data_IF_441344561974
#
_entry.id   IF_441344561974
#
_cell.length_a   1.000
_cell.length_b   1.000
_cell.length_c   1.000
_cell.angle_alpha   90.00
_cell.angle_beta   90.00
_cell.angle_gamma   90.00
#
_symmetry.space_group_name_H-M   'P 1'
#
loop_
_entity.id
_entity.type
_entity.pdbx_description
1 polymer ?
#
# COMPACT_ATOMS: atom_id res chain seq x y z
N UNK A 1 5.71 6.71 -20.17
CA UNK A 1 3.88 6.58 -19.72
C UNK A 1 4.15 4.88 -18.60
N UNK A 2 3.65 4.80 -17.30
CA UNK A 2 4.01 4.02 -16.34
C UNK A 2 2.54 3.62 -16.09
N UNK A 3 2.21 2.15 -16.33
CA UNK A 3 1.33 1.78 -15.71
C UNK A 3 1.34 0.73 -14.61
N UNK A 4 0.73 1.05 -13.63
CA UNK A 4 0.47 0.57 -12.23
C UNK A 4 -0.83 -0.34 -11.65
N UNK A 5 -0.74 -2.00 -11.39
CA UNK A 5 -1.14 -2.41 -10.57
C UNK A 5 -1.62 -1.90 -9.63
N UNK A 6 -2.23 -1.54 -8.89
CA UNK A 6 -2.17 -1.14 -7.29
C UNK A 6 -3.10 -1.98 -6.47
N UNK A 7 -2.75 -2.71 -5.38
CA UNK A 7 -3.63 -3.72 -4.97
C UNK A 7 -3.23 -3.35 -3.13
N UNK A 8 -3.90 -3.57 -2.38
CA UNK A 8 -3.74 -3.67 -0.62
C UNK A 8 -4.47 -4.92 0.06
N UNK A 9 -4.15 -5.34 0.96
CA UNK A 9 -5.53 -5.83 1.89
C UNK A 9 -5.60 -6.75 1.43
N UNK A 10 -4.97 -8.20 0.51
CA UNK A 10 -4.83 -9.49 0.30
C UNK A 10 -5.42 -10.04 1.26
N UNK A 11 -5.06 -10.36 2.42
CA UNK A 11 -5.23 -11.40 4.09
C UNK A 11 -5.44 -12.60 3.63
N UNK A 12 -4.47 -13.04 2.67
CA UNK A 12 -4.25 -14.23 2.60
C UNK A 12 -4.60 -15.34 3.95
N UNK A 13 -5.26 -16.53 4.08
CA UNK A 13 -5.70 -16.81 5.22
C UNK A 13 -7.65 -16.79 5.16
N UNK A 14 -8.34 -17.51 6.38
CA UNK A 14 -9.62 -17.64 5.90
C UNK A 14 -10.37 -16.43 5.39
N UNK A 15 -9.89 -15.42 5.46
CA UNK A 15 -10.71 -13.97 4.76
C UNK A 15 -10.46 -13.67 3.27
N UNK A 16 -9.83 -13.97 2.76
CA UNK A 16 -9.00 -14.45 1.16
C UNK A 16 -10.27 -14.90 0.61
N UNK A 17 -10.71 -13.83 -0.89
CA UNK A 17 -12.01 -14.54 -1.69
C UNK A 17 -11.08 -15.17 -2.67
N UNK A 18 -11.34 -16.47 -3.39
CA UNK A 18 -10.37 -17.14 -4.48
C UNK A 18 -10.49 -16.08 -5.60
N UNK A 19 -11.44 -16.33 -5.92
CA UNK A 19 -11.88 -16.13 -6.99
C UNK A 19 -11.78 -14.43 -7.49
N UNK A 20 -11.34 -13.81 -6.10
CA UNK A 20 -10.55 -12.43 -7.09
C UNK A 20 -9.24 -12.20 -6.46
N UNK A 21 -8.91 -13.36 -5.83
CA UNK A 21 -7.16 -14.05 -6.26
C UNK A 21 -6.92 -14.30 -7.65
N UNK A 22 -7.39 -15.40 -8.14
CA UNK A 22 -7.44 -15.51 -9.53
C UNK A 22 -7.18 -15.05 -10.39
N UNK A 23 -8.46 -14.00 -10.02
CA UNK A 23 -8.55 -12.43 -11.12
C UNK A 23 -7.53 -11.42 -11.58
N UNK A 24 -7.00 -11.32 -9.93
CA UNK A 24 -5.61 -10.17 -9.90
C UNK A 24 -4.44 -11.35 -10.82
N UNK A 25 -4.01 -13.01 -10.37
CA UNK A 25 -3.54 -13.06 -11.18
C UNK A 25 -3.40 -13.43 -12.56
N UNK A 26 -5.37 -13.44 -13.47
CA UNK A 26 -5.28 -13.64 -14.61
C UNK A 26 -4.88 -12.10 -15.32
N UNK A 27 -5.42 -11.29 -14.62
CA UNK A 27 -5.11 -9.25 -14.67
C UNK A 27 -3.76 -9.33 -15.34
N UNK A 28 -2.78 -9.95 -13.91
CA UNK A 28 -1.62 -9.65 -13.87
C UNK A 28 -0.83 -10.20 -15.53
N UNK A 29 -1.49 -11.71 -15.59
CA UNK A 29 -0.57 -12.41 -16.88
C UNK A 29 -0.95 -11.83 -18.19
N UNK A 30 -2.72 -11.61 -18.92
CA UNK A 30 -3.06 -10.59 -19.76
C UNK A 30 -2.75 -9.41 -19.67
N UNK A 31 -2.69 -8.87 -18.90
CA UNK A 31 -2.89 -6.91 -19.01
C UNK A 31 -1.28 -6.36 -19.00
N UNK A 32 -0.71 -5.96 -19.18
CA UNK A 32 0.51 -5.19 -19.30
C UNK A 32 0.89 -4.80 -18.31
N UNK A 33 1.28 -4.83 -17.16
CA UNK A 33 1.70 -3.29 -16.09
C UNK A 33 3.64 -3.63 -16.18
N UNK A 34 3.96 -2.28 -16.09
CA UNK A 34 4.99 -2.15 -15.76
C UNK A 34 5.65 -2.19 -14.19
N UNK A 35 4.21 -2.06 -13.75
CA UNK A 35 4.52 -2.29 -12.21
C UNK A 35 3.41 -2.93 -11.25
N UNK A 36 3.33 -3.82 -10.52
CA UNK A 36 2.79 -4.20 -9.36
C UNK A 36 3.30 -3.91 -8.08
N UNK A 37 2.32 -2.97 -7.45
CA UNK A 37 2.11 -2.26 -6.40
C UNK A 37 1.14 -2.90 -5.38
N UNK A 38 1.67 -3.63 -4.23
CA UNK A 38 0.65 -3.93 -2.92
C UNK A 38 1.51 -3.38 -1.62
N UNK A 39 0.37 -2.70 -1.08
CA UNK A 39 0.90 -1.65 -0.33
C UNK A 39 0.25 -2.11 1.19
N UNK A 40 1.07 -3.62 1.29
CA UNK A 40 0.55 -4.25 2.80
C UNK A 40 -0.63 -4.97 3.25
N UNK A 41 -0.54 -5.87 4.12
CA UNK A 41 -1.79 -6.62 4.65
C UNK A 41 -1.36 -8.18 3.88
N UNK A 42 -0.52 -8.74 3.33
CA UNK A 42 -0.54 -9.45 2.14
C UNK A 42 -1.29 -10.62 2.96
N UNK A 43 -0.60 -10.82 4.82
CA UNK A 43 -1.33 -12.07 5.37
C UNK A 43 -2.03 -11.60 6.21
N UNK A 44 -3.16 -12.42 6.70
CA UNK A 44 -4.25 -11.98 7.76
C UNK A 44 -3.92 -12.22 9.42
N UNK A 45 -2.97 -12.80 9.29
CA UNK A 45 -2.11 -13.31 10.99
C UNK A 45 -0.53 -13.33 11.03
N UNK A 46 0.24 -12.90 10.02
CA UNK A 46 1.47 -13.53 9.33
C UNK A 46 2.21 -14.82 9.88
N UNK A 47 1.25 -15.86 9.73
CA UNK A 47 1.33 -16.97 9.51
C UNK A 47 2.52 -17.47 8.63
N UNK A 48 3.01 -18.60 8.17
CA UNK A 48 3.87 -19.23 7.65
C UNK A 48 3.28 -19.36 6.25
N UNK A 49 2.32 -20.47 6.79
CA UNK A 49 1.53 -20.61 5.06
C UNK A 49 0.67 -19.40 4.04
N UNK A 50 -0.09 -18.31 4.95
CA UNK A 50 -0.57 -17.34 4.48
C UNK A 50 0.60 -16.70 4.08
N UNK A 51 2.05 -16.11 4.16
CA UNK A 51 2.88 -16.18 3.42
C UNK A 51 3.29 -16.35 2.37
N UNK A 52 3.72 -18.26 2.31
CA UNK A 52 3.72 -19.26 1.33
C UNK A 52 2.42 -18.86 0.12
N UNK A 53 1.30 -18.36 0.56
CA UNK A 53 0.42 -18.57 -0.44
C UNK A 53 0.60 -16.93 -0.94
N UNK A 54 0.97 -16.02 -0.36
CA UNK A 54 1.25 -14.40 -1.40
C UNK A 54 2.41 -14.40 -1.73
N UNK A 55 3.40 -14.87 -1.39
CA UNK A 55 4.50 -15.23 -2.04
C UNK A 55 4.53 -15.85 -3.63
N UNK A 56 3.66 -17.00 -3.47
CA UNK A 56 3.49 -17.62 -4.92
C UNK A 56 2.93 -16.39 -6.03
N UNK A 57 2.05 -15.34 -5.22
CA UNK A 57 1.29 -14.94 -6.46
C UNK A 57 2.17 -13.36 -6.67
N UNK A 58 3.54 -12.90 -6.04
CA UNK A 58 4.11 -11.90 -5.99
C UNK A 58 5.63 -12.45 -6.73
N UNK A 59 5.64 -14.00 -6.97
CA UNK A 59 6.61 -14.61 -7.66
C UNK A 59 5.92 -14.57 -9.26
N UNK A 60 4.49 -14.90 -9.46
CA UNK A 60 4.11 -14.80 -10.53
C UNK A 60 4.10 -13.39 -11.32
N UNK A 61 3.85 -12.52 -10.75
CA UNK A 61 3.95 -11.05 -10.64
C UNK A 61 5.36 -10.81 -11.53
N UNK A 62 6.33 -11.37 -10.53
CA UNK A 62 7.19 -10.65 -10.95
C UNK A 62 8.30 -11.63 -12.25
N UNK A 63 7.24 -12.45 -12.62
CA UNK A 63 8.03 -12.68 -14.18
C UNK A 63 7.75 -12.17 -15.30
N UNK A 64 6.56 -11.61 -14.82
CA UNK A 64 6.14 -10.34 -16.38
C UNK A 64 6.01 -8.89 -15.92
N UNK A 65 6.42 -8.37 -14.14
CA UNK A 65 6.47 -7.38 -14.11
C UNK A 65 7.27 -6.61 -13.40
N UNK A 66 7.23 -5.65 -12.89
CA UNK A 66 8.19 -5.18 -11.53
C UNK A 66 7.50 -5.20 -10.38
N UNK A 67 7.64 -5.83 -9.05
CA UNK A 67 6.70 -5.71 -8.14
C UNK A 67 7.76 -4.95 -6.99
N UNK A 68 6.63 -4.08 -6.38
CA UNK A 68 6.93 -3.41 -5.09
C UNK A 68 6.17 -3.66 -4.00
N UNK A 69 6.65 -3.98 -2.41
CA UNK A 69 5.93 -4.39 -1.70
C UNK A 69 6.22 -4.14 -0.16
N UNK A 70 5.68 -3.87 0.19
CA UNK A 70 5.46 -2.97 1.54
C UNK A 70 4.85 -4.06 2.49
N UNK A 71 4.73 -4.11 4.25
CA UNK A 71 4.37 -4.59 5.02
C UNK A 71 2.89 -3.80 5.61
N UNK A 72 2.10 -4.07 6.27
CA UNK A 72 1.04 -4.06 6.99
C UNK A 72 0.90 -4.49 8.26
N UNK A 73 -0.32 -3.93 9.05
CA UNK A 73 -0.01 -4.17 10.36
C UNK A 73 -0.53 -6.13 10.30
N UNK A 74 -1.23 -6.51 9.68
CA UNK A 74 -1.37 -7.93 9.82
C UNK A 74 -0.19 -9.08 9.68
N UNK A 75 0.66 -8.29 8.99
CA UNK A 75 1.82 -9.25 8.53
C UNK A 75 2.89 -8.64 9.73
N UNK A 76 2.62 -7.87 10.57
CA UNK A 76 3.90 -8.24 12.19
C UNK A 76 2.38 -8.84 12.99
N UNK A 77 3.46 -9.59 14.01
CA UNK A 77 2.64 -10.03 15.12
C UNK A 77 3.54 -9.35 15.84
N UNK A 78 2.74 -8.19 16.16
CA UNK A 78 3.05 -6.49 17.04
C UNK A 78 2.75 -7.30 18.86
N UNK A 79 2.04 -8.29 19.04
CA UNK A 79 2.15 -8.93 20.22
C UNK A 79 3.14 -9.63 21.03
N UNK A 80 4.05 -9.86 19.94
CA UNK A 80 5.45 -10.41 20.50
C UNK A 80 6.62 -9.38 20.74
N UNK A 81 6.19 -8.31 20.55
CA UNK A 81 7.43 -7.00 21.05
C UNK A 81 5.94 -6.09 21.43
N UNK A 82 5.26 -6.35 22.20
CA UNK A 82 4.31 -5.26 23.32
C UNK A 82 5.39 -4.16 23.39
N UNK A 83 4.97 -2.97 23.14
CA UNK A 83 5.90 -1.67 23.75
C UNK A 83 7.43 -1.75 22.98
N UNK A 84 7.24 -2.20 22.22
CA UNK A 84 8.83 -2.46 21.57
C UNK A 84 9.82 -3.16 22.48
N UNK A 85 9.07 -3.70 23.85
CA UNK A 85 9.91 -4.85 24.41
C UNK A 85 10.38 -6.21 23.91
N UNK A 86 11.19 -6.47 23.61
CA UNK A 86 11.30 -8.25 22.54
C UNK A 86 11.87 -7.47 21.35
N UNK A 87 12.26 -8.48 20.50
CA UNK A 87 12.60 -8.30 19.31
C UNK A 87 11.55 -8.07 17.94
N UNK A 88 11.71 -6.84 17.73
CA UNK A 88 11.35 -6.24 16.41
C UNK A 88 10.97 -6.99 15.50
N UNK A 89 12.34 -7.98 15.31
CA UNK A 89 12.90 -8.45 14.30
C UNK A 89 11.97 -9.65 14.30
N UNK A 90 11.93 -10.16 15.09
CA UNK A 90 10.96 -11.78 15.33
C UNK A 90 9.66 -11.60 15.09
N UNK A 91 8.85 -9.98 15.57
CA UNK A 91 7.39 -9.45 15.12
C UNK A 91 7.19 -9.78 14.00
N UNK A 92 8.02 -9.17 13.06
CA UNK A 92 8.37 -9.23 11.63
C UNK A 92 8.60 -10.26 10.53
N UNK A 93 9.65 -11.34 11.41
CA UNK A 93 10.59 -12.27 11.35
C UNK A 93 10.03 -13.08 9.87
N UNK A 94 8.46 -13.64 9.66
CA UNK A 94 7.68 -14.43 8.62
C UNK A 94 7.75 -13.76 7.69
N UNK A 95 6.89 -12.06 7.48
CA UNK A 95 7.73 -11.58 5.74
C UNK A 95 8.57 -11.36 6.35
N UNK A 96 10.06 -11.17 6.43
CA UNK A 96 11.48 -11.14 6.21
C UNK A 96 12.07 -12.30 5.94
N UNK A 97 11.41 -13.69 6.17
CA UNK A 97 11.53 -14.85 5.82
C UNK A 97 11.03 -14.97 4.00
N UNK A 98 9.85 -15.01 3.99
CA UNK A 98 8.76 -15.18 3.21
C UNK A 98 8.51 -14.25 1.85
N UNK A 99 8.40 -13.20 2.13
CA UNK A 99 8.42 -11.98 1.53
C UNK A 99 9.58 -11.48 0.68
N UNK A 100 9.92 -10.07 2.05
CA UNK A 100 11.50 -9.59 1.71
C UNK A 100 11.85 -9.09 2.84
N UNK A 101 13.12 -9.08 3.32
CA UNK A 101 13.50 -8.48 4.35
C UNK A 101 14.17 -7.14 3.91
N UNK A 102 13.88 -6.63 2.93
CA UNK A 102 13.66 -5.12 2.87
C UNK A 102 12.34 -4.38 2.99
N UNK A 103 11.87 -3.81 3.80
CA UNK A 103 10.48 -3.14 3.76
C UNK A 103 10.69 -1.92 3.65
N UNK A 104 11.27 -1.32 3.12
CA UNK A 104 11.42 -0.08 2.43
C UNK A 104 12.27 -0.10 1.25
N UNK A 105 11.71 -0.90 0.31
CA UNK A 105 11.82 -1.04 -0.84
C UNK A 105 11.74 0.53 -2.15
N UNK A 106 13.10 0.23 -3.04
CA UNK A 106 12.95 1.01 -3.79
C UNK A 106 12.76 0.84 -5.34
N UNK A 107 12.31 0.99 -6.03
CA UNK A 107 11.84 0.31 -7.83
C UNK A 107 11.64 1.64 -8.29
N UNK A 108 12.86 1.93 -9.59
CA UNK A 108 12.99 2.89 -10.75
C UNK A 108 12.20 2.20 -11.82
N UNK A 109 11.76 2.35 -12.70
CA UNK A 109 11.02 2.38 -14.04
C UNK A 109 10.87 3.78 -14.63
N UNK A 110 10.61 3.43 -16.01
CA UNK A 110 10.70 4.72 -16.74
C UNK A 110 10.39 6.05 -16.42
N UNK A 111 11.01 6.98 -16.10
CA UNK A 111 10.07 8.44 -15.78
C UNK A 111 9.28 8.18 -14.48
N UNK A 112 9.33 7.14 -13.44
CA UNK A 112 9.22 7.13 -12.08
C UNK A 112 9.93 6.95 -11.06
N UNK A 113 9.83 7.15 -9.73
CA UNK A 113 10.44 6.41 -9.23
C UNK A 113 10.32 6.03 -7.54
N UNK A 114 9.58 4.90 -6.94
CA UNK A 114 8.60 4.08 -6.45
C UNK A 114 9.64 4.15 -4.96
N UNK A 115 9.36 4.88 -3.79
CA UNK A 115 9.88 4.08 -2.23
C UNK A 115 9.11 3.77 -1.65
N UNK A 116 8.97 2.84 -1.17
CA UNK A 116 8.13 2.11 0.01
C UNK A 116 8.74 2.31 1.21
N UNK A 117 7.60 2.90 2.37
CA UNK A 117 7.91 3.30 3.52
C UNK A 117 7.21 2.28 4.43
N UNK A 118 7.61 1.37 5.35
CA UNK A 118 7.00 0.36 5.98
C UNK A 118 6.34 1.11 7.57
N UNK A 119 4.90 1.24 7.40
CA UNK A 119 4.31 2.28 8.40
C UNK A 119 3.80 1.23 9.25
N UNK A 120 4.28 -0.11 9.04
CA UNK A 120 3.46 -1.06 10.30
C UNK A 120 4.82 -1.86 11.27
N UNK A 121 4.80 -0.56 12.25
CA UNK A 121 6.10 -0.44 13.65
C UNK A 121 5.70 -1.66 14.63
N UNK A 122 4.33 -1.89 14.45
CA UNK A 122 3.67 -2.32 15.91
C UNK A 122 3.64 -1.36 16.67
N UNK A 123 3.84 -1.83 18.61
CA UNK A 123 3.49 -0.97 18.87
C UNK A 123 5.02 -0.45 19.38
N UNK A 124 5.12 0.87 19.18
CA UNK A 124 6.16 1.69 19.69
C UNK A 124 5.63 2.95 20.05
N UNK A 125 6.89 3.50 20.46
CA UNK A 125 6.34 5.63 21.06
C UNK A 125 5.40 6.03 20.18
N UNK A 126 5.70 6.18 18.98
CA UNK A 126 5.27 6.69 18.11
C UNK A 126 3.95 5.94 17.33
N UNK A 127 3.79 4.93 18.22
CA UNK A 127 2.14 4.52 17.71
C UNK A 127 1.12 4.51 19.10
N UNK A 128 1.95 4.75 20.44
CA UNK A 128 1.23 4.81 21.59
C UNK A 128 -0.32 5.57 21.24
N UNK A 129 -1.35 5.06 21.73
CA UNK A 129 -2.84 5.79 21.61
C UNK A 129 -3.23 5.02 23.09
N UNK A 130 -4.58 6.03 23.26
CA UNK A 130 -5.50 5.92 24.34
C UNK A 130 -6.97 5.29 24.23
N UNK A 131 -6.83 4.46 22.81
CA UNK A 131 -7.87 4.25 21.85
C UNK A 131 -7.31 2.51 21.77
N UNK A 132 -8.05 1.30 23.04
CA UNK A 132 -7.38 0.22 22.48
C UNK A 132 -7.66 -0.43 21.47
N UNK A 133 -8.61 -0.03 20.68
CA UNK A 133 -8.83 -0.40 19.29
C UNK A 133 -7.59 -0.31 18.43
N UNK A 134 -6.82 0.38 18.44
CA UNK A 134 -5.98 1.28 17.93
C UNK A 134 -4.52 0.73 18.27
N UNK A 135 -4.57 0.23 19.22
CA UNK A 135 -3.34 -1.10 19.63
C UNK A 135 -2.75 -1.82 18.35
N UNK A 136 -1.51 -1.33 18.10
CA UNK A 136 -0.97 -2.39 17.03
C UNK A 136 -1.64 -2.79 15.45
N UNK A 137 -2.78 -1.57 15.74
CA UNK A 137 -3.59 -0.93 13.76
C UNK A 137 -3.18 0.09 13.34
N UNK A 138 -3.15 0.88 14.40
CA UNK A 138 -2.51 2.48 13.85
C UNK A 138 -0.77 2.42 13.05
N UNK A 139 -0.40 3.02 11.81
CA UNK A 139 0.62 3.22 11.65
C UNK A 139 1.48 4.44 12.33
N UNK A 140 2.79 4.36 11.40
CA UNK A 140 4.07 5.76 11.72
C UNK A 140 4.89 5.51 10.92
N UNK A 141 5.11 7.29 10.26
CA UNK A 141 6.13 7.50 9.81
C UNK A 141 6.99 8.42 10.55
N UNK A 142 8.40 7.62 10.51
CA UNK A 142 9.24 8.29 11.59
C UNK A 142 9.97 9.32 10.87
N UNK A 143 10.72 10.35 11.18
CA UNK A 143 11.41 11.35 10.88
C UNK A 143 12.53 11.08 10.14
N UNK A 144 13.16 9.63 10.09
CA UNK A 144 14.85 9.11 10.17
C UNK A 144 14.07 7.98 8.49
N UNK A 145 13.00 7.59 8.66
CA UNK A 145 12.35 7.28 7.34
C UNK A 145 12.14 8.31 6.49
N UNK A 146 11.21 9.90 6.35
CA UNK A 146 11.21 10.57 5.40
C UNK A 146 12.54 11.42 5.46
N UNK A 147 13.84 11.15 5.79
CA UNK A 147 15.39 11.53 5.74
C UNK A 147 15.76 10.48 4.89
N UNK A 148 15.19 9.11 5.11
CA UNK A 148 15.89 7.95 3.96
C UNK A 148 15.30 7.74 2.61
N UNK A 149 13.22 8.01 2.67
CA UNK A 149 13.06 8.54 1.60
C UNK A 149 14.02 9.73 1.08
N UNK A 150 14.02 10.52 1.16
CA UNK A 150 14.73 11.90 0.72
C UNK A 150 16.02 11.52 0.27
N UNK A 151 16.79 11.00 0.35
CA UNK A 151 18.16 10.45 0.26
C UNK A 151 18.06 9.44 -1.66
N UNK A 152 16.74 8.74 -0.57
CA UNK A 152 16.13 7.42 -2.21
C UNK A 152 15.76 8.65 -3.20
N UNK A 153 14.55 9.64 -3.06
CA UNK A 153 14.62 10.24 -3.97
C UNK A 153 15.78 10.99 -5.22
N UNK A 154 16.41 11.54 -3.65
CA UNK A 154 17.58 12.41 -4.34
C UNK A 154 18.38 11.72 -5.39
N UNK A 155 18.55 10.33 -4.54
CA UNK A 155 19.68 9.33 -5.79
C UNK A 155 18.91 8.90 -6.86
N UNK A 156 17.59 9.25 -7.33
CA UNK A 156 16.82 8.42 -8.12
C UNK A 156 16.72 9.42 -9.68
N UNK A 157 16.68 9.22 -10.89
CA UNK A 157 17.03 9.99 -11.87
C UNK A 157 16.03 11.07 -11.76
N UNK A 158 16.69 12.49 -12.20
CA UNK A 158 15.70 14.02 -11.92
C UNK A 158 14.78 14.04 -13.10
N UNK A 159 13.95 14.52 -11.90
CA UNK A 159 12.38 14.71 -13.20
C UNK A 159 11.58 13.44 -13.32
N UNK A 160 11.89 12.72 -12.53
CA UNK A 160 11.09 11.02 -12.08
C UNK A 160 9.93 11.29 -10.79
N UNK A 161 8.77 11.23 -11.18
CA UNK A 161 7.69 11.24 -10.38
C UNK A 161 7.86 10.55 -9.24
N UNK A 162 7.30 11.24 -7.94
CA UNK A 162 8.35 10.34 -6.93
C UNK A 162 6.71 10.03 -5.91
N UNK A 163 6.73 8.26 -6.18
CA UNK A 163 5.61 7.61 -5.67
C UNK A 163 6.34 6.91 -4.32
N UNK A 164 5.18 7.37 -2.90
CA UNK A 164 5.10 6.64 -1.97
C UNK A 164 4.45 5.44 -2.03
N UNK A 165 4.56 4.29 -1.59
CA UNK A 165 3.98 2.96 -1.23
C UNK A 165 4.30 2.62 0.29
N UNK A 166 3.02 2.38 0.80
CA UNK A 166 2.64 2.55 2.73
C UNK A 166 1.64 1.67 2.88
N UNK A 167 1.22 1.01 3.83
CA UNK A 167 -0.07 0.73 4.19
C UNK A 167 -0.91 1.78 5.01
N UNK A 168 -0.62 1.86 5.53
CA UNK A 168 -1.45 3.16 6.67
C UNK A 168 -1.78 4.35 5.50
N UNK A 169 -3.15 4.58 5.73
CA UNK A 169 -3.61 5.84 5.10
C UNK A 169 -3.33 7.20 5.46
N UNK A 170 -2.59 7.95 4.80
CA UNK A 170 -2.32 9.10 5.71
C UNK A 170 -3.34 10.35 6.36
N UNK A 171 -4.43 9.85 5.17
CA UNK A 171 -5.71 10.48 5.35
C UNK A 171 -6.63 9.93 6.33
N UNK A 172 -7.64 10.73 6.34
CA UNK A 172 -9.07 9.98 7.18
C UNK A 172 -9.69 9.43 6.75
N UNK A 173 -10.06 8.25 7.02
CA UNK A 173 -10.77 7.41 5.62
C UNK A 173 -12.22 7.97 5.92
N UNK A 174 -13.24 7.89 4.79
CA UNK A 174 -14.23 8.21 4.81
C UNK A 174 -15.39 7.52 5.47
N UNK A 175 -15.21 6.17 5.46
CA UNK A 175 -16.32 5.25 6.42
C UNK A 175 -15.95 5.23 7.43
N UNK A 176 -14.70 4.69 7.93
CA UNK A 176 -13.69 4.83 9.29
C UNK A 176 -14.03 5.82 9.88
N UNK A 177 -13.85 6.57 9.34
CA UNK A 177 -13.66 8.37 10.43
C UNK A 177 -12.56 7.87 11.10
N UNK A 178 -11.42 7.49 10.19
CA UNK A 178 -9.98 7.01 11.86
C UNK A 178 -8.70 8.06 10.29
N UNK A 179 -7.85 8.23 10.69
CA UNK A 179 -6.80 8.30 10.62
C UNK A 179 -5.98 6.65 10.41
N UNK A 180 -5.44 6.22 9.50
CA UNK A 180 -4.63 5.47 9.43
C UNK A 180 -3.20 5.48 10.28
N UNK A 181 -2.63 7.12 10.07
CA UNK A 181 -1.52 6.85 11.02
C UNK A 181 -1.57 7.62 12.29
N UNK A 182 -0.59 7.82 13.36
CA UNK A 182 -0.66 8.34 14.50
C UNK A 182 -0.28 9.85 14.68
N UNK A 183 0.29 10.35 13.02
CA UNK A 183 0.63 11.78 12.94
C UNK A 183 0.91 12.18 11.74
N UNK A 184 -0.85 11.89 11.30
CA UNK A 184 -0.98 12.23 9.61
C UNK A 184 -0.72 13.98 9.27
N UNK A 185 -0.86 14.75 10.13
CA UNK A 185 -0.43 16.22 9.66
C UNK A 185 1.16 15.81 9.55
N UNK A 186 2.05 15.37 10.53
CA UNK A 186 3.72 15.35 10.05
C UNK A 186 3.88 14.82 8.95
N UNK A 187 3.24 13.18 8.39
CA UNK A 187 3.77 12.24 7.26
C UNK A 187 2.61 13.33 6.05
N UNK A 188 1.96 14.16 5.99
CA UNK A 188 1.86 14.79 4.86
C UNK A 188 2.30 16.19 4.49
N UNK A 189 2.87 17.01 5.80
CA UNK A 189 3.46 18.03 5.36
C UNK A 189 4.69 17.24 5.03
N UNK A 190 5.49 16.09 5.60
CA UNK A 190 7.07 15.57 4.63
C UNK A 190 6.63 15.34 3.49
N UNK A 191 5.29 14.80 2.87
CA UNK A 191 5.29 14.32 1.40
C UNK A 191 5.14 15.29 0.54
N UNK A 192 4.67 16.70 1.00
CA UNK A 192 4.38 18.06 0.66
C UNK A 192 5.91 18.51 0.18
N UNK A 193 6.52 18.55 1.45
CA UNK A 193 8.43 18.89 1.47
C UNK A 193 9.37 18.08 0.02
N UNK A 194 8.93 16.59 0.40
CA UNK A 194 9.80 15.63 -0.30
C UNK A 194 9.03 16.11 -2.02
N UNK A 195 8.27 16.72 -1.90
CA UNK A 195 7.52 16.74 -3.41
C UNK A 195 6.60 15.65 -3.80
N UNK A 196 6.14 14.72 -3.53
CA UNK A 196 5.75 13.90 -3.84
C UNK A 196 4.34 13.75 -4.84
N UNK A 197 4.22 13.06 -6.05
CA UNK A 197 3.36 13.29 -6.52
C UNK A 197 2.18 12.44 -6.41
N UNK A 198 2.52 11.15 -6.09
CA UNK A 198 1.24 9.48 -5.50
C UNK A 198 1.64 8.96 -4.36
N UNK A 199 1.04 8.99 -3.67
CA UNK A 199 0.46 7.91 -2.49
C UNK A 199 0.08 6.56 -2.77
N UNK A 200 0.36 5.75 -2.75
CA UNK A 200 -0.36 4.57 -2.90
C UNK A 200 -0.23 3.55 -1.35
N UNK A 201 -1.81 3.75 -0.79
CA UNK A 201 -2.00 2.88 0.09
C UNK A 201 -3.26 1.62 0.62
N UNK A 202 -3.58 1.33 1.60
CA UNK A 202 -4.69 0.15 1.84
C UNK A 202 -5.24 0.36 2.82
N UNK A 203 -5.40 -0.33 4.22
CA UNK A 203 -5.73 -0.14 5.52
C UNK A 203 -7.30 0.44 5.91
N UNK A 204 -7.80 0.68 4.79
CA UNK A 204 -9.30 1.13 5.10
C UNK A 204 -10.11 0.17 4.96
N UNK A 205 -9.77 -0.83 3.58
CA UNK A 205 -10.43 -1.20 3.26
C UNK A 205 -11.63 -1.25 2.28
N UNK A 206 -11.47 0.09 1.62
CA UNK A 206 -12.51 0.85 1.06
C UNK A 206 -11.36 1.49 -0.13
N UNK A 207 -12.02 1.65 -1.37
CA UNK A 207 -11.07 2.06 -2.52
C UNK A 207 -11.70 4.00 -2.10
N UNK A 208 -10.62 4.92 -2.10
CA UNK A 208 -10.50 5.81 -2.30
C UNK A 208 -9.30 6.64 -3.17
N UNK A 209 -9.90 7.81 -3.90
CA UNK A 209 -8.50 8.59 -4.46
C UNK A 209 -9.19 10.20 -4.04
N UNK A 210 -8.18 10.67 -3.40
CA UNK A 210 -8.24 12.04 -3.03
C UNK A 210 -6.84 12.62 -3.62
N UNK A 211 -6.90 14.28 -3.69
CA UNK A 211 -6.02 14.94 -4.10
C UNK A 211 -6.03 15.86 -3.11
N UNK A 212 -4.64 16.13 -2.82
CA UNK A 212 -4.29 16.87 -1.46
C UNK A 212 -3.94 18.40 -2.23
N UNK A 213 -4.56 19.24 -2.10
CA UNK A 213 -3.51 20.47 -3.33
C UNK A 213 -2.61 21.22 -1.99
N UNK A 214 -1.36 21.46 -2.61
CA UNK A 214 -0.35 22.09 -2.05
C UNK A 214 0.41 22.75 -3.14
N UNK A 215 0.62 23.73 -3.29
CA UNK A 215 1.51 24.33 -4.07
C UNK A 215 0.84 24.36 -5.61
N UNK A 216 1.77 24.37 -6.53
CA UNK A 216 1.42 23.96 -8.03
C UNK A 216 0.74 22.77 -8.62
N UNK A 217 0.82 21.22 -7.70
CA UNK A 217 0.17 20.63 -8.56
C UNK A 217 -0.73 19.59 -6.88
N UNK A 218 0.10 19.43 -6.30
CA UNK A 218 -0.26 18.75 -4.94
C UNK A 218 0.06 16.94 -5.13
N UNK A 219 -0.68 16.42 -3.96
CA UNK A 219 -0.09 15.23 -4.16
C UNK A 219 -1.80 13.96 -4.47
N UNK A 220 -1.41 13.09 -4.97
CA UNK A 220 -2.61 11.98 -4.77
C UNK A 220 -2.45 11.22 -3.99
N UNK A 221 -3.48 11.06 -3.52
CA UNK A 221 -3.73 9.73 -2.11
C UNK A 221 -4.54 8.87 -2.88
N UNK A 222 -4.19 7.67 -3.32
CA UNK A 222 -4.98 6.59 -3.83
C UNK A 222 -4.61 5.27 -2.54
N UNK A 223 -5.79 5.25 -2.62
CA UNK A 223 -6.35 3.44 -1.21
C UNK A 223 -6.60 2.75 -1.84
N UNK A 224 -6.34 1.46 -2.10
CA UNK A 224 -6.66 0.35 -2.60
C UNK A 224 -7.71 0.27 -1.75
N UNK A 225 -8.88 -0.24 -2.01
CA UNK A 225 -9.75 -1.53 -0.82
C UNK A 225 -9.03 -2.82 -0.75
N UNK A 226 -10.18 -3.86 -0.32
CA UNK A 226 -9.62 -5.18 0.28
C UNK A 226 -9.72 -6.20 -1.15
N UNK A 227 -9.23 -7.49 -1.40
CA UNK A 227 -9.05 -8.04 -1.71
C UNK A 227 -9.42 -9.59 -0.76
N UNK A 228 -10.22 -9.56 0.05
CA UNK A 228 -10.91 -10.22 0.89
C UNK A 228 -12.48 -9.65 1.19
N UNK A 229 -13.00 -10.57 1.97
CA UNK A 229 -14.10 -10.84 2.60
C UNK A 229 -14.68 -9.83 3.83
N UNK A 230 -13.28 -8.95 4.21
CA UNK A 230 -13.70 -7.50 5.21
C UNK A 230 -13.68 -6.63 4.65
N UNK A 231 -14.72 -6.34 3.73
CA UNK A 231 -14.87 -4.97 3.17
C UNK A 231 -15.79 -4.20 4.22
N UNK A 232 -15.58 -3.12 3.73
CA UNK A 232 -16.41 -1.95 4.98
C UNK A 232 -17.78 -1.29 4.49
N UNK A 233 -18.71 -0.82 5.36
CA UNK A 233 -19.77 -0.42 4.75
C UNK A 233 -20.62 -0.81 3.63
N UNK A 234 -20.79 -2.26 3.20
CA UNK A 234 -21.01 -2.90 2.14
C UNK A 234 -20.26 -2.24 0.73
N UNK A 235 -19.19 -1.32 0.24
CA UNK A 235 -18.49 -1.56 -0.37
C UNK A 235 -17.65 -2.43 -0.78
N UNK A 236 -17.62 -2.78 -2.43
CA UNK A 236 -17.51 -4.16 -2.92
C UNK A 236 -15.81 -4.23 -2.83
N UNK A 237 -14.78 -5.56 -2.46
CA UNK A 237 -13.83 -5.13 -2.95
C UNK A 237 -13.33 -4.43 -3.92
N UNK A 238 -12.08 -3.38 -4.12
CA UNK A 238 -11.54 -3.08 -5.46
C UNK A 238 -9.94 -2.26 -5.10
N UNK A 239 -9.58 -2.74 -5.98
CA UNK A 239 -7.77 -2.25 -6.41
C UNK A 239 -8.27 -1.57 -7.72
N UNK A 240 -6.82 -1.09 -8.12
CA UNK A 240 -6.65 0.01 -8.80
C UNK A 240 -5.50 -0.27 -10.15
N UNK A 241 -5.71 0.46 -11.14
CA UNK A 241 -4.79 0.77 -11.84
C UNK A 241 -4.36 1.71 -12.33
N UNK A 242 -3.29 2.38 -12.20
CA UNK A 242 -3.06 3.65 -12.25
C UNK A 242 -2.22 3.89 -13.20
N UNK A 243 -2.62 4.82 -13.77
CA UNK A 243 -1.38 5.34 -15.46
C UNK A 243 -0.57 6.69 -15.18
N UNK A 244 0.96 6.85 -14.74
CA UNK A 244 1.71 7.45 -15.09
C UNK A 244 2.22 8.32 -16.30
N UNK A 245 1.74 9.64 -16.36
CA UNK A 245 2.24 10.48 -17.30
C UNK A 245 3.41 11.47 -17.23
N UNK A 246 4.18 12.29 -17.62
CA UNK A 246 5.17 13.58 -17.33
C UNK A 246 3.40 14.23 -17.11
N UNK A 247 2.85 14.41 -18.01
CA UNK A 247 1.46 15.26 -17.49
C UNK A 247 0.46 15.34 -16.25
N UNK A 248 0.02 13.89 -15.86
CA UNK A 248 -1.01 13.45 -15.62
C UNK A 248 -0.76 11.76 -14.67
N UNK A 249 -1.58 11.95 -13.73
CA UNK A 249 -2.19 10.81 -13.00
C UNK A 249 -3.14 10.48 -13.28
N UNK A 250 -3.65 9.52 -13.71
CA UNK A 250 -5.00 8.62 -13.54
C UNK A 250 -5.12 7.07 -13.22
N UNK A 251 -6.33 7.08 -12.25
CA UNK A 251 -6.39 6.59 -11.70
C UNK A 251 -7.73 5.84 -11.90
N UNK A 252 -7.75 4.21 -12.05
CA UNK A 252 -9.30 3.80 -12.80
C UNK A 252 -9.40 2.83 -11.23
N UNK A 253 -10.59 2.76 -10.72
CA UNK A 253 -10.78 1.98 -9.68
C UNK A 253 -11.33 0.93 -10.65
N UNK A 254 -10.58 -0.69 -10.58
CA UNK A 254 -11.77 -1.88 -10.61
C UNK A 254 -12.38 -2.61 -9.62
N UNK A 255 -13.79 -2.48 -9.73
CA UNK A 255 -14.59 -2.95 -8.97
C UNK A 255 -15.16 -4.42 -8.61
N UNK A 256 -14.75 -5.12 -7.67
CA UNK A 256 -15.22 -6.87 -7.75
C UNK A 256 -16.86 -6.28 -8.09
N UNK A 257 -17.49 -7.26 -8.58
CA UNK A 257 -18.33 -7.93 -9.22
C UNK A 257 -19.05 -8.87 -8.78
N UNK A 258 -19.98 -9.63 -7.91
CA UNK A 258 -20.28 -11.10 -8.30
C UNK A 258 -20.98 -11.68 -8.97
N UNK A 259 -21.49 -11.00 -10.36
CA UNK A 259 -21.77 -11.14 -11.54
C UNK A 259 -21.49 -10.18 -12.47
N UNK A 260 -21.04 -10.39 -13.65
CA UNK A 260 -19.98 -11.85 -13.32
C UNK A 260 -18.83 -11.58 -12.40
N UNK A 261 -18.14 -12.69 -11.79
CA UNK A 261 -17.18 -12.40 -11.04
C UNK A 261 -15.97 -12.12 -11.92
N UNK A 262 -15.74 -10.93 -11.72
CA UNK A 262 -14.90 -10.42 -12.01
C UNK A 262 -14.43 -8.60 -11.19
N UNK A 263 -13.38 -8.55 -11.65
CA UNK A 263 -13.17 -6.83 -11.42
C UNK A 263 -13.60 -5.78 -12.70
N UNK A 264 -14.39 -5.14 -12.42
CA UNK A 264 -15.49 -4.13 -13.25
C UNK A 264 -14.81 -2.91 -12.86
N UNK A 265 -14.34 -2.15 -14.36
CA UNK A 265 -13.56 -0.70 -14.53
C UNK A 265 -14.78 0.02 -13.70
N UNK A 266 -14.23 1.19 -12.69
CA UNK A 266 -14.97 2.25 -12.61
C UNK A 266 -14.92 3.71 -13.07
N UNK A 267 -14.96 4.69 -12.89
CA UNK A 267 -14.92 6.01 -13.36
C UNK A 267 -13.62 6.14 -13.09
N UNK A 268 -12.55 7.13 -14.45
CA UNK A 268 -11.12 7.20 -13.72
C UNK A 268 -11.28 8.75 -13.63
N UNK A 269 -10.36 8.52 -12.51
CA UNK A 269 -10.25 10.11 -12.15
C UNK A 269 -9.11 10.90 -12.46
N UNK A 270 -8.53 11.67 -13.17
CA UNK A 270 -7.52 12.29 -13.75
C UNK A 270 -6.94 13.35 -13.05
N UNK A 271 -5.71 13.44 -12.40
CA UNK A 271 -5.33 14.82 -11.71
C UNK A 271 -3.97 15.09 -12.48
N UNK A 272 -3.97 16.16 -13.38
CA UNK A 272 -2.62 17.27 -13.65
C UNK A 272 -1.71 17.50 -12.67
N UNK A 273 -0.25 17.17 -13.82
CA UNK A 273 1.16 17.23 -13.02
C UNK A 273 1.48 18.53 -13.16
#
# INVERSE_FOLDING_TARGET
>A
MTRVLHVSDLHFGPPAVPAQLDRIQEMIATSRFDVVAVSGDVSQRARPGEFQAARQLLRDAAKVSRTIVVPGNHDVKWWRAPLGVGSRAAAISNYAKYISANFEPVLTVAGVTFVGINTAQGVVPGTLTWNPRDVGVVGNVSTEQIAEARVKFDAAPKGNMRVIVMHHNPLRGDLSNRYGLSHPARAAKAFVDLGIDLVLCGHDHQEAVNHVEHTRYGTVVCTAGTVSNRTRGQRPSAINVVTLTPQAIEVEPQIWSDEPENFLPGPVKRFAR
#
